data_IF_845677705095
#
_entry.id   IF_845677705095
#
_cell.length_a   1.000
_cell.length_b   1.000
_cell.length_c   1.000
_cell.angle_alpha   90.00
_cell.angle_beta   90.00
_cell.angle_gamma   90.00
#
_symmetry.space_group_name_H-M   'P 1'
#
loop_
_entity.id
_entity.type
_entity.pdbx_description
1 polymer ?
#
# COMPACT_ATOMS: atom_id res chain seq x y z
N UNK A 1 14.90 15.47 2.23
CA UNK A 1 14.75 14.73 3.17
C UNK A 1 15.12 15.23 4.24
N UNK A 2 14.09 14.12 5.42
CA UNK A 2 15.26 14.27 6.86
C UNK A 2 15.19 13.62 7.43
N UNK A 3 16.85 13.86 8.13
CA UNK A 3 17.83 12.45 8.19
C UNK A 3 17.15 11.54 9.52
N UNK A 4 17.35 10.23 9.38
CA UNK A 4 16.94 9.58 10.31
C UNK A 4 15.14 9.02 10.19
N UNK A 5 14.16 9.10 9.09
CA UNK A 5 13.07 8.93 9.15
C UNK A 5 13.01 7.78 8.57
N UNK A 6 13.69 7.13 7.64
CA UNK A 6 13.87 6.03 6.90
C UNK A 6 14.24 4.96 7.94
N UNK A 7 15.07 5.28 8.81
CA UNK A 7 15.78 4.28 9.48
C UNK A 7 14.99 4.43 10.94
N UNK A 8 13.85 5.20 11.32
CA UNK A 8 12.58 5.11 12.41
C UNK A 8 11.59 4.20 11.77
N UNK A 9 11.24 4.31 10.57
CA UNK A 9 10.45 3.64 9.82
C UNK A 9 10.82 1.95 9.62
N UNK A 10 12.20 1.68 9.36
CA UNK A 10 12.81 0.70 9.30
C UNK A 10 12.89 -0.15 10.45
N UNK A 11 13.16 0.26 11.46
CA UNK A 11 13.14 -0.06 12.52
C UNK A 11 12.13 -0.88 13.68
N UNK A 12 10.80 0.00 13.39
CA UNK A 12 9.74 0.32 13.72
C UNK A 12 9.07 -1.14 13.11
N UNK A 13 8.30 -1.98 14.77
CA UNK A 13 7.97 -3.01 14.68
C UNK A 13 5.94 -2.65 14.06
N UNK A 14 5.56 -2.05 13.19
CA UNK A 14 4.14 -1.37 13.26
C UNK A 14 4.44 -1.69 11.33
N UNK A 15 3.05 -2.06 11.71
CA UNK A 15 2.54 -2.34 9.97
C UNK A 15 3.44 -1.28 8.78
N UNK A 16 4.21 -1.25 7.96
CA UNK A 16 4.08 -0.25 7.05
C UNK A 16 3.49 -0.45 6.17
N UNK A 17 2.72 0.60 5.62
CA UNK A 17 1.58 0.95 4.14
C UNK A 17 1.99 1.89 3.47
N UNK A 18 1.86 1.92 2.12
CA UNK A 18 1.71 2.93 0.74
C UNK A 18 0.37 2.48 0.06
N UNK A 19 -0.20 3.84 0.39
CA UNK A 19 -1.02 4.48 -0.67
C UNK A 19 -0.63 4.79 -2.14
N UNK A 20 -0.60 3.82 -3.22
CA UNK A 20 -0.34 3.99 -4.50
C UNK A 20 -1.13 5.05 -5.44
N UNK A 21 -0.57 6.68 -5.61
CA UNK A 21 -1.36 7.44 -6.96
C UNK A 21 -2.10 7.29 -7.50
N UNK A 22 -3.94 7.43 -7.50
CA UNK A 22 -4.34 7.18 -8.75
C UNK A 22 -3.89 7.08 -9.82
N UNK A 23 -3.38 8.57 -9.70
CA UNK A 23 -3.09 10.05 -11.22
C UNK A 23 -1.67 9.87 -10.83
N UNK A 24 -0.69 10.23 -12.13
CA UNK A 24 0.26 10.51 -11.81
C UNK A 24 0.28 12.13 -11.88
N UNK A 25 1.17 12.54 -10.94
CA UNK A 25 1.69 13.82 -10.76
C UNK A 25 2.90 14.43 -11.74
N UNK A 26 2.24 15.33 -12.56
CA UNK A 26 3.02 15.87 -14.11
C UNK A 26 4.38 16.29 -13.47
N UNK A 27 5.12 16.12 -13.89
CA UNK A 27 6.85 16.44 -13.63
C UNK A 27 7.31 15.86 -12.34
N UNK A 28 6.61 15.04 -11.55
CA UNK A 28 7.14 14.02 -10.12
C UNK A 28 7.27 12.79 -10.35
N UNK A 29 5.97 11.78 -11.13
CA UNK A 29 5.66 10.68 -11.23
C UNK A 29 5.47 10.69 -12.70
N UNK A 30 5.66 10.89 -13.83
CA UNK A 30 5.66 10.63 -15.00
C UNK A 30 5.42 9.54 -15.38
N UNK A 31 4.61 8.64 -16.62
CA UNK A 31 4.85 7.65 -16.53
C UNK A 31 4.94 6.50 -15.70
N UNK A 32 5.16 6.67 -14.76
CA UNK A 32 5.33 5.64 -13.44
C UNK A 32 4.53 4.55 -12.95
N UNK A 33 4.60 3.37 -13.04
CA UNK A 33 3.78 2.56 -12.64
C UNK A 33 3.82 1.98 -11.00
N UNK A 34 2.50 1.68 -10.86
CA UNK A 34 2.65 1.38 -9.41
C UNK A 34 3.76 0.52 -8.83
N UNK A 35 4.22 -0.39 -9.33
CA UNK A 35 5.26 -0.90 -8.63
C UNK A 35 6.78 -0.01 -9.31
N UNK A 36 6.88 0.42 -9.93
CA UNK A 36 7.84 1.44 -9.72
C UNK A 36 7.69 2.65 -9.04
N UNK A 37 6.83 2.83 -8.98
CA UNK A 37 6.30 3.84 -7.10
C UNK A 37 6.67 3.01 -5.68
N UNK A 38 6.62 1.79 -5.61
CA UNK A 38 7.06 1.01 -4.33
C UNK A 38 8.74 0.52 -4.79
N UNK A 39 9.17 0.79 -6.01
CA UNK A 39 10.85 0.33 -5.89
C UNK A 39 11.09 1.63 -5.49
N UNK A 40 10.82 2.71 -5.68
CA UNK A 40 11.42 3.79 -5.41
C UNK A 40 11.58 4.70 -3.86
N UNK A 41 10.03 3.99 -3.34
CA UNK A 41 9.95 4.21 -1.51
C UNK A 41 11.07 2.73 -1.20
N UNK A 42 10.56 1.48 -1.66
CA UNK A 42 11.69 1.11 -0.72
C UNK A 42 13.19 0.90 -1.21
N UNK A 43 13.60 1.90 -1.94
CA UNK A 43 15.00 1.97 -2.00
C UNK A 43 15.23 3.27 -1.62
N UNK A 44 14.35 4.39 -0.62
CA UNK A 44 14.36 4.94 0.59
C UNK A 44 14.30 4.65 1.72
N UNK A 45 13.46 3.73 2.38
CA UNK A 45 12.97 2.79 3.25
C UNK A 45 13.85 2.13 3.48
N UNK A 46 14.92 1.28 2.95
CA UNK A 46 15.60 0.18 3.13
C UNK A 46 14.27 -0.80 2.54
N UNK A 47 14.90 -1.92 2.06
CA UNK A 47 14.07 -3.13 1.50
C UNK A 47 14.07 -3.62 2.48
N UNK A 48 12.86 -4.21 2.38
CA UNK A 48 11.71 -5.18 3.61
C UNK A 48 11.11 -4.32 4.19
N UNK A 49 11.60 -3.13 4.68
CA UNK A 49 10.57 -1.88 5.01
C UNK A 49 9.04 -1.29 5.05
N UNK A 50 8.76 -2.30 3.86
CA UNK A 50 6.79 -1.51 3.35
C UNK A 50 6.65 -3.24 3.31
N UNK A 51 5.38 -3.39 4.32
CA UNK A 51 4.51 -4.60 4.47
C UNK A 51 3.43 -4.80 3.32
N UNK A 52 2.90 -3.65 2.80
CA UNK A 52 1.41 -3.38 1.90
C UNK A 52 1.94 -2.33 1.15
N UNK A 53 0.87 -2.47 -0.44
CA UNK A 53 0.80 -1.15 -0.72
C UNK A 53 -0.79 -1.75 -1.42
N UNK A 54 -1.43 -0.29 -1.13
CA UNK A 54 -2.70 -0.08 -1.68
C UNK A 54 -2.91 0.50 -3.23
N UNK A 55 -3.02 -0.24 -3.99
CA UNK A 55 -3.48 -0.25 -5.49
C UNK A 55 -4.61 -0.11 -5.86
N UNK A 56 -4.62 1.35 -6.94
CA UNK A 56 -6.30 1.09 -7.65
C UNK A 56 -6.32 0.12 -8.62
N UNK A 57 -7.50 -0.56 -8.97
CA UNK A 57 -8.07 -1.43 -9.89
C UNK A 57 -9.16 -1.38 -10.61
N UNK A 58 -9.39 0.29 -10.18
CA UNK A 58 -10.74 0.28 -10.62
C UNK A 58 -9.96 1.45 -11.85
N UNK A 59 -11.19 1.59 -12.95
CA UNK A 59 -11.21 2.17 -14.05
C UNK A 59 -11.33 3.77 -13.99
N UNK A 60 -9.97 4.43 -14.42
CA UNK A 60 -10.47 6.15 -14.81
C UNK A 60 -11.14 6.41 -15.94
N UNK A 61 -12.66 7.04 -15.70
CA UNK A 61 -13.00 7.46 -16.83
C UNK A 61 -12.76 8.06 -18.02
N UNK A 62 -12.80 8.04 -18.76
CA UNK A 62 -12.40 8.22 -20.24
C UNK A 62 -12.23 9.72 -20.35
N UNK A 63 -13.59 10.34 -19.97
CA UNK A 63 -13.37 11.49 -19.64
C UNK A 63 -12.70 12.70 -18.74
N UNK A 64 -12.62 11.95 -17.81
CA UNK A 64 -11.23 12.39 -17.22
C UNK A 64 -10.02 11.91 -17.27
N UNK A 65 -9.37 11.22 -18.24
CA UNK A 65 -8.43 10.70 -18.31
C UNK A 65 -8.05 11.76 -19.92
N UNK A 66 -8.79 12.22 -20.52
CA UNK A 66 -9.12 13.44 -21.84
C UNK A 66 -8.58 14.77 -21.36
N UNK A 67 -9.30 14.77 -19.42
CA UNK A 67 -9.15 16.14 -19.13
C UNK A 67 -7.86 16.36 -18.87
N UNK A 68 -7.01 15.14 -17.88
CA UNK A 68 -5.93 14.89 -17.49
C UNK A 68 -4.93 15.33 -18.39
N UNK A 69 -5.15 14.21 -19.68
CA UNK A 69 -3.64 14.42 -20.79
C UNK A 69 -3.37 16.04 -21.45
N UNK A 70 -4.31 16.71 -21.43
CA UNK A 70 -4.28 18.03 -22.00
C UNK A 70 -3.07 18.91 -20.61
N UNK A 71 -2.92 18.48 -19.53
CA UNK A 71 -2.31 18.59 -18.30
C UNK A 71 -1.02 17.74 -18.27
N UNK A 72 -0.28 16.86 -18.86
CA UNK A 72 -0.07 15.61 -18.84
C UNK A 72 -0.34 14.33 -17.57
N UNK A 73 -1.53 14.89 -16.90
CA UNK A 73 -1.71 13.51 -16.33
C UNK A 73 -2.08 12.11 -16.55
N UNK A 74 -1.49 10.94 -16.54
CA UNK A 74 -2.21 9.59 -16.74
C UNK A 74 -2.45 9.03 -15.59
N UNK A 75 -3.44 7.92 -16.06
CA UNK A 75 -3.81 7.18 -14.64
C UNK A 75 -2.45 6.04 -14.51
N UNK A 76 -2.08 5.88 -12.90
CA UNK A 76 -0.82 5.32 -13.07
C UNK A 76 -1.37 3.65 -12.97
N UNK A 77 -0.81 2.71 -14.08
CA UNK A 77 -0.48 1.56 -14.11
C UNK A 77 -0.60 0.66 -12.89
N UNK A 78 -1.79 -0.11 -12.78
CA UNK A 78 -1.91 -1.53 -12.14
C UNK A 78 -0.87 -2.39 -13.05
N UNK A 79 0.27 -2.78 -11.98
CA UNK A 79 1.11 -3.67 -12.47
C UNK A 79 1.34 -4.89 -10.66
N UNK A 80 0.70 -5.10 -10.22
CA UNK A 80 0.49 -5.51 -8.68
C UNK A 80 1.32 -7.04 -8.64
N UNK A 81 1.34 -7.57 -9.99
CA UNK A 81 2.09 -8.56 -9.54
C UNK A 81 3.56 -8.60 -9.82
N UNK A 82 4.35 -7.31 -9.95
CA UNK A 82 5.46 -6.85 -10.18
C UNK A 82 5.77 -6.61 -8.90
N UNK A 83 5.12 -5.61 -7.49
CA UNK A 83 5.30 -5.05 -6.19
C UNK A 83 5.21 -6.63 -5.71
N UNK A 84 4.21 -7.79 -5.71
CA UNK A 84 4.14 -8.98 -5.39
C UNK A 84 5.67 -9.79 -4.89
N UNK A 85 6.39 -9.52 -6.09
CA UNK A 85 7.89 -10.22 -6.59
C UNK A 85 8.81 -9.62 -5.82
N UNK A 86 8.85 -7.80 -5.20
CA UNK A 86 9.58 -7.53 -4.56
C UNK A 86 9.04 -7.92 -2.92
N UNK A 87 8.49 -8.78 -2.89
CA UNK A 87 7.70 -9.03 -0.89
C UNK A 87 6.85 -8.65 -0.31
N UNK A 88 5.96 -7.38 -1.45
CA UNK A 88 5.06 -6.54 -0.59
C UNK A 88 3.56 -6.81 -0.75
N UNK A 89 2.94 -7.20 0.11
CA UNK A 89 1.46 -7.87 0.09
C UNK A 89 0.92 -6.26 -0.62
N UNK A 90 -0.03 -7.03 -1.88
CA UNK A 90 -0.95 -5.75 -2.29
C UNK A 90 -2.48 -5.98 -2.02
N UNK A 91 -3.09 -4.80 -1.61
CA UNK A 91 -4.55 -4.87 -1.18
C UNK A 91 -4.89 -3.96 -3.07
N UNK A 92 -5.80 -4.42 -3.35
CA UNK A 92 -6.53 -3.83 -4.78
C UNK A 92 -7.83 -3.71 -4.04
N UNK A 93 -8.08 -2.00 -4.87
CA UNK A 93 -9.96 -2.00 -4.85
C UNK A 93 -10.06 -0.88 -5.80
N UNK A 94 -11.48 -0.64 -6.25
CA UNK A 94 -12.16 0.42 -7.02
C UNK A 94 -11.59 1.77 -5.59
N UNK A 95 -10.28 2.69 -5.70
CA UNK A 95 -10.35 3.81 -4.97
C UNK A 95 -10.50 5.04 -5.49
N UNK A 96 -10.99 5.22 -6.87
CA UNK A 96 -11.71 6.43 -8.01
C UNK A 96 -12.40 6.71 -7.22
N UNK A 97 -12.69 8.51 -6.67
CA UNK A 97 -13.44 9.04 -6.71
C UNK A 97 -13.49 10.37 -7.16
N UNK A 98 -14.60 10.95 -8.20
CA UNK A 98 -14.41 11.90 -8.87
C UNK A 98 -15.30 12.97 -8.00
N UNK A 99 -14.79 14.02 -8.29
CA UNK A 99 -15.35 15.04 -7.96
C UNK A 99 -14.71 16.55 -8.75
N UNK A 100 -13.99 17.65 -8.69
CA UNK A 100 -13.66 18.76 -9.36
C UNK A 100 -12.06 17.81 -10.33
N UNK A 101 -11.86 16.93 -9.62
CA UNK A 101 -10.55 16.49 -9.90
C UNK A 101 -10.60 14.52 -9.48
N UNK A 102 -9.85 13.82 -9.90
CA UNK A 102 -9.81 12.35 -9.70
C UNK A 102 -8.83 12.11 -8.69
N UNK A 103 -9.17 11.70 -7.47
CA UNK A 103 -8.52 10.96 -6.16
C UNK A 103 -9.10 9.78 -5.39
N UNK A 104 -8.36 9.38 -4.31
CA UNK A 104 -8.58 8.20 -3.80
C UNK A 104 -9.88 8.23 -2.91
N UNK A 105 -11.10 7.24 -3.15
CA UNK A 105 -12.03 7.34 -2.19
C UNK A 105 -11.67 7.19 -0.57
N UNK A 106 -11.56 7.72 0.02
CA UNK A 106 -10.66 8.21 1.06
C UNK A 106 -12.16 6.71 2.16
N UNK A 107 -13.52 6.94 1.74
CA UNK A 107 -13.96 6.41 2.68
C UNK A 107 -13.29 4.48 2.30
N UNK A 108 -13.21 4.38 1.16
CA UNK A 108 -12.54 3.23 1.06
C UNK A 108 -11.89 2.68 1.67
N UNK A 109 -10.69 3.13 1.00
CA UNK A 109 -9.36 3.71 1.88
C UNK A 109 -9.16 3.32 3.04
N UNK A 110 -9.72 3.92 3.94
CA UNK A 110 -10.09 4.20 5.59
C UNK A 110 -10.82 2.83 5.83
N UNK A 111 -11.68 2.15 5.02
CA UNK A 111 -12.45 1.14 5.74
C UNK A 111 -11.47 -0.02 5.17
N UNK A 112 -10.73 -0.22 4.16
CA UNK A 112 -9.82 -1.52 4.21
C UNK A 112 -8.50 -1.25 4.80
N UNK A 113 -7.82 0.07 5.06
CA UNK A 113 -6.98 -0.10 6.13
C UNK A 113 -7.23 -0.44 7.35
N UNK A 114 -8.63 0.30 7.55
CA UNK A 114 -9.04 -0.91 9.51
C UNK A 114 -9.11 -1.95 9.67
N UNK A 115 -9.61 -2.97 8.06
CA UNK A 115 -9.91 -4.03 7.82
C UNK A 115 -8.94 -4.93 8.42
N UNK A 116 -7.24 -4.74 7.09
CA UNK A 116 -6.41 -4.74 7.45
C UNK A 116 -5.77 -5.40 8.92
N UNK A 117 -5.87 -3.57 10.02
CA UNK A 117 -4.89 -3.34 10.99
C UNK A 117 -5.50 -4.20 12.30
N UNK A 118 -7.40 -5.03 12.22
CA UNK A 118 -7.86 -5.63 12.79
C UNK A 118 -7.78 -7.04 12.16
N UNK A 119 -7.09 -7.36 10.86
CA UNK A 119 -7.14 -8.86 10.19
C UNK A 119 -5.61 -9.44 11.37
N UNK A 120 -4.65 -8.02 11.17
CA UNK A 120 -3.25 -8.38 11.34
C UNK A 120 -3.34 -8.97 13.02
N UNK A 121 -3.72 -7.90 13.63
CA UNK A 121 -4.26 -7.90 15.36
C UNK A 121 -4.65 -9.14 15.85
N UNK A 122 -5.28 -9.69 15.11
CA UNK A 122 -6.47 -10.95 15.39
C UNK A 122 -5.33 -11.86 14.88
N UNK A 123 -4.99 -12.05 13.87
CA UNK A 123 -3.85 -12.64 13.53
C UNK A 123 -2.46 -13.20 14.88
N UNK A 124 -2.06 -12.11 14.77
CA UNK A 124 -1.06 -12.20 16.12
C UNK A 124 -1.71 -12.59 17.53
N UNK A 125 -3.02 -11.96 17.71
CA UNK A 125 -3.48 -12.91 19.05
C UNK A 125 -3.55 -14.26 19.09
N UNK A 126 -4.13 -15.02 17.46
CA UNK A 126 -4.13 -16.02 17.92
C UNK A 126 -3.11 -16.77 17.82
N UNK A 127 -1.95 -16.29 17.51
CA UNK A 127 -0.60 -16.90 17.27
C UNK A 127 -0.07 -17.12 18.54
N UNK A 128 0.11 -15.87 18.90
CA UNK A 128 0.34 -15.78 20.88
C UNK A 128 -0.57 -17.12 21.62
N UNK A 129 -1.56 -16.80 21.61
CA UNK A 129 -2.60 -17.86 22.38
C UNK A 129 -2.44 -19.35 22.24
N UNK A 130 -1.87 -19.72 20.80
CA UNK A 130 -1.23 -21.20 20.40
C UNK A 130 -0.26 -21.55 20.80
N UNK A 131 0.90 -20.46 21.08
CA UNK A 131 2.09 -20.98 21.59
C UNK A 131 2.13 -20.91 22.80
N UNK A 132 1.05 -20.13 24.10
CA UNK A 132 0.97 -20.35 25.48
C UNK A 132 0.44 -21.33 25.39
N UNK A 133 -0.57 -22.27 24.73
CA UNK A 133 -1.07 -23.43 24.99
C UNK A 133 -0.45 -24.64 24.95
N UNK A 134 0.63 -24.61 23.15
CA UNK A 134 1.65 -25.58 23.65
C UNK A 134 2.65 -25.34 24.64
N UNK A 135 3.26 -24.56 25.27
CA UNK A 135 4.07 -24.63 25.85
C UNK A 135 3.50 -24.96 27.81
N UNK A 136 2.05 -25.04 27.76
CA UNK A 136 1.63 -25.68 29.03
C UNK A 136 1.41 -27.22 28.83
N UNK A 137 0.95 -27.70 27.73
CA UNK A 137 1.28 -28.66 27.73
C UNK A 137 2.33 -29.69 27.53
N UNK A 138 3.56 -29.37 27.18
CA UNK A 138 5.00 -29.48 27.01
C UNK A 138 5.40 -29.97 28.72
N UNK A 139 5.11 -28.69 29.67
CA UNK A 139 4.94 -28.26 31.07
C UNK A 139 4.53 -29.72 31.99
N UNK A 140 2.93 -30.20 31.44
CA UNK A 140 2.63 -31.17 31.91
C UNK A 140 2.69 -32.50 31.52
N UNK A 141 4.09 -32.71 30.54
CA UNK A 141 4.51 -33.91 30.36
C UNK A 141 6.41 -33.87 30.96
#
# INVERSE_FOLDING_TARGET
MVNGVAEAIAKSPAISLYVVNVMCQPGETDHLTASQHVAILNEYLSKGSLDYAFVNSGDVAVEWLERYSQSGGEAVQNDSALIQKMGVKVVENDYVKYQNYVRHNEERLAKDIIELILAEKLTLQQRRDLVDSLQKEKQLS
#
